data_IF_551315722643
#
_entry.id   IF_551315722643
#
_cell.length_a   1.000
_cell.length_b   1.000
_cell.length_c   1.000
_cell.angle_alpha   90.00
_cell.angle_beta   90.00
_cell.angle_gamma   90.00
#
_symmetry.space_group_name_H-M   'P 1'
#
loop_
_entity.id
_entity.type
_entity.pdbx_description
1 polymer ?
#
# COMPACT_ATOMS: atom_id res chain seq x y z
N UNK A 1 22.55 10.31 9.19
CA UNK A 1 21.01 9.54 7.89
C UNK A 1 19.60 9.87 8.79
N UNK A 2 18.74 10.79 8.06
CA UNK A 2 17.33 10.76 8.38
C UNK A 2 16.75 9.61 8.48
N UNK A 3 15.58 9.54 9.29
CA UNK A 3 14.72 8.77 9.60
C UNK A 3 14.11 8.20 7.78
N UNK A 4 13.95 9.26 7.46
CA UNK A 4 13.44 9.70 6.35
C UNK A 4 13.92 9.45 5.07
N UNK A 5 14.83 9.11 4.56
CA UNK A 5 16.15 8.85 3.53
C UNK A 5 15.71 7.64 3.30
N UNK A 6 16.19 6.77 4.27
CA UNK A 6 16.18 5.34 4.49
C UNK A 6 14.70 5.08 4.21
N UNK A 7 13.58 5.21 4.83
CA UNK A 7 12.41 5.22 3.77
C UNK A 7 11.89 5.44 2.89
N UNK A 8 12.20 6.44 2.25
CA UNK A 8 12.03 6.53 0.63
C UNK A 8 12.27 5.91 -0.47
N UNK A 9 13.54 5.66 -0.03
CA UNK A 9 14.18 4.75 -1.16
C UNK A 9 14.13 3.19 -1.15
N UNK A 10 13.37 2.96 0.23
CA UNK A 10 12.71 1.31 0.20
C UNK A 10 11.76 1.26 -0.32
N UNK A 11 11.04 2.59 0.25
CA UNK A 11 9.41 2.79 -0.61
C UNK A 11 9.54 2.44 -2.09
N UNK A 12 10.49 3.49 -2.74
CA UNK A 12 10.37 3.36 -4.49
C UNK A 12 10.84 1.96 -4.95
N UNK A 13 12.21 1.20 -4.18
CA UNK A 13 12.47 0.06 -4.51
C UNK A 13 12.10 -0.81 -4.69
N UNK A 14 10.62 -0.93 -3.67
CA UNK A 14 9.99 -2.12 -3.46
C UNK A 14 8.28 -1.65 -4.34
N UNK A 15 8.47 -0.46 -4.38
CA UNK A 15 7.65 0.06 -5.81
C UNK A 15 7.63 -0.80 -7.35
N UNK A 16 9.06 -0.07 -7.37
CA UNK A 16 9.77 -0.82 -8.81
C UNK A 16 9.59 -2.05 -8.82
N UNK A 17 10.09 -2.75 -7.71
CA UNK A 17 9.94 -4.12 -7.90
C UNK A 17 8.67 -5.04 -8.13
N UNK A 18 8.09 -4.52 -7.67
CA UNK A 18 6.38 -4.50 -7.59
C UNK A 18 5.86 -4.14 -8.98
N UNK A 19 6.14 -3.26 -9.24
CA UNK A 19 5.59 -2.73 -10.82
C UNK A 19 6.05 -3.97 -11.85
N UNK A 20 7.48 -3.66 -11.77
CA UNK A 20 8.01 -4.68 -12.93
C UNK A 20 7.46 -6.08 -12.81
N UNK A 21 7.25 -6.72 -11.52
CA UNK A 21 6.94 -8.47 -11.37
C UNK A 21 5.55 -8.60 -11.94
N UNK A 22 4.43 -7.06 -11.68
CA UNK A 22 3.08 -7.67 -11.55
C UNK A 22 2.36 -6.35 -12.33
N UNK A 23 2.83 -5.63 -12.68
CA UNK A 23 2.12 -4.79 -13.50
C UNK A 23 1.06 -5.22 -14.57
N UNK A 24 1.16 -6.19 -15.18
CA UNK A 24 -0.33 -6.95 -16.09
C UNK A 24 -0.87 -7.25 -15.53
N UNK A 25 -0.96 -7.93 -14.06
CA UNK A 25 -1.88 -8.07 -13.04
C UNK A 25 -2.80 -6.98 -12.44
N UNK A 26 -1.76 -6.25 -11.97
CA UNK A 26 -2.27 -4.86 -11.12
C UNK A 26 -3.59 -3.94 -12.17
N UNK A 27 -3.09 -3.92 -13.82
CA UNK A 27 -3.83 -3.67 -14.83
C UNK A 27 -5.07 -4.13 -14.84
N UNK A 28 -4.77 -5.22 -14.86
CA UNK A 28 -6.17 -6.16 -15.13
C UNK A 28 -7.17 -6.29 -13.94
N UNK A 29 -6.76 -6.52 -12.62
CA UNK A 29 -7.33 -6.12 -11.15
C UNK A 29 -7.91 -4.64 -11.43
N UNK A 30 -7.18 -4.02 -11.46
CA UNK A 30 -8.07 -2.48 -11.40
C UNK A 30 -9.15 -2.19 -12.23
N UNK A 31 -8.23 -2.72 -13.80
CA UNK A 31 -9.70 -2.27 -15.10
C UNK A 31 -10.83 -2.58 -14.74
N UNK A 32 -10.76 -3.89 -14.84
CA UNK A 32 -12.09 -4.94 -14.09
C UNK A 32 -12.82 -4.53 -12.48
N UNK A 33 -12.45 -3.76 -11.86
CA UNK A 33 -12.84 -3.16 -10.49
C UNK A 33 -13.65 -1.73 -10.91
N UNK A 34 -14.50 -1.97 -10.54
CA UNK A 34 -15.69 -0.33 -10.90
C UNK A 34 -15.19 0.10 -9.47
N UNK A 35 -16.12 1.52 -9.59
CA UNK A 35 -15.50 2.89 -9.09
C UNK A 35 -15.71 2.27 -7.19
N UNK A 36 -16.80 1.51 -6.44
CA UNK A 36 -17.19 1.13 -5.48
C UNK A 36 -16.18 -0.22 -5.11
N UNK A 37 -15.71 -1.01 -5.95
CA UNK A 37 -14.55 -1.91 -5.60
C UNK A 37 -13.34 -1.05 -5.29
N UNK A 38 -13.17 -0.13 -6.27
CA UNK A 38 -11.81 0.60 -6.08
C UNK A 38 -11.43 1.45 -5.05
N UNK A 39 -12.49 1.86 -4.66
CA UNK A 39 -12.68 2.99 -3.21
C UNK A 39 -12.60 2.01 -2.08
N UNK A 40 -13.06 0.29 -1.90
CA UNK A 40 -12.90 -0.33 -1.06
C UNK A 40 -10.81 -0.58 -1.01
N UNK A 41 -10.81 -0.56 -1.82
CA UNK A 41 -9.03 -1.16 -2.10
C UNK A 41 -8.17 0.10 -1.49
N UNK A 42 -8.84 1.45 -2.01
CA UNK A 42 -8.19 2.63 -0.49
C UNK A 42 -8.18 2.20 0.79
N UNK A 43 -9.15 1.80 1.64
CA UNK A 43 -9.25 1.60 2.50
C UNK A 43 -8.47 1.28 3.60
N UNK A 44 -7.80 2.28 4.35
CA UNK A 44 -6.75 1.81 4.84
C UNK A 44 -5.39 1.70 3.88
N UNK A 45 -4.99 2.18 3.26
CA UNK A 45 -3.94 2.69 1.81
C UNK A 45 -3.24 3.67 2.53
N UNK A 46 -3.14 4.17 3.82
CA UNK A 46 -2.71 5.52 4.72
C UNK A 46 -1.28 5.42 5.36
N UNK A 47 -0.34 5.99 5.36
CA UNK A 47 0.77 6.08 6.25
C UNK A 47 0.29 6.55 7.54
N UNK A 48 0.85 5.52 8.85
CA UNK A 48 0.73 5.43 10.30
C UNK A 48 0.40 6.99 10.61
N UNK A 49 2.22 7.36 10.08
CA UNK A 49 2.73 8.91 10.60
C UNK A 49 2.37 10.00 10.09
N UNK A 50 1.60 10.06 8.53
CA UNK A 50 1.48 10.70 7.60
C UNK A 50 -0.53 10.99 7.46
N UNK A 51 -0.51 12.39 7.97
CA UNK A 51 -2.08 12.83 7.52
C UNK A 51 -2.57 12.14 6.05
N UNK A 52 -3.87 11.58 6.01
CA UNK A 52 -4.04 10.80 5.02
C UNK A 52 -4.60 12.49 3.85
N UNK A 53 -5.24 13.54 4.28
CA UNK A 53 -5.79 14.38 3.39
C UNK A 53 -5.66 15.53 2.78
N UNK A 54 -4.17 15.38 2.58
CA UNK A 54 -3.92 16.66 1.38
C UNK A 54 -3.65 16.48 -0.09
N UNK A 55 -3.12 15.15 0.04
CA UNK A 55 -2.62 14.78 -1.61
C UNK A 55 -3.31 14.24 -2.35
N UNK A 56 -3.79 13.07 -1.98
CA UNK A 56 -4.53 12.34 -2.37
C UNK A 56 -6.32 12.15 -2.81
N UNK A 57 -6.74 12.47 -4.05
CA UNK A 57 -7.89 12.78 -4.31
C UNK A 57 -8.54 11.30 -4.46
N UNK A 58 -8.98 10.77 -3.65
CA UNK A 58 -9.52 9.20 -3.85
C UNK A 58 -10.38 9.16 -4.66
N UNK A 59 -11.74 10.19 -4.74
CA UNK A 59 -12.81 10.33 -5.71
C UNK A 59 -12.34 10.40 -6.81
N UNK A 60 -11.79 11.17 -7.23
CA UNK A 60 -10.74 11.52 -9.22
C UNK A 60 -10.03 10.51 -9.08
N UNK A 61 -9.29 9.47 -8.20
CA UNK A 61 -8.12 8.17 -8.63
C UNK A 61 -9.48 7.20 -8.74
N UNK A 62 -10.28 6.73 -8.30
CA UNK A 62 -11.39 6.02 -8.52
C UNK A 62 -12.04 5.81 -9.57
N UNK A 63 -12.64 7.22 -9.73
CA UNK A 63 -13.69 7.56 -11.15
C UNK A 63 -12.36 7.37 -12.20
N UNK A 64 -11.57 7.98 -12.05
CA UNK A 64 -10.50 7.87 -13.69
C UNK A 64 -9.61 6.69 -13.40
N UNK A 65 -10.07 5.44 -13.52
CA UNK A 65 -9.60 4.26 -13.88
C UNK A 65 -8.01 4.62 -14.72
N UNK A 66 -7.51 5.17 -15.38
CA UNK A 66 -6.35 5.49 -15.41
C UNK A 66 -5.46 6.08 -14.96
N UNK A 67 -5.79 6.65 -14.29
CA UNK A 67 -5.04 8.02 -13.20
C UNK A 67 -4.35 7.32 -12.71
N UNK A 68 -4.97 6.32 -11.57
CA UNK A 68 -4.16 5.51 -11.07
C UNK A 68 -2.82 4.67 -11.42
N UNK A 69 -3.24 3.90 -12.58
CA UNK A 69 -2.38 3.44 -13.42
C UNK A 69 -1.23 4.19 -14.17
N UNK A 70 -1.67 5.37 -14.49
CA UNK A 70 -0.25 6.53 -14.39
C UNK A 70 0.16 7.10 -13.80
N UNK A 71 -0.02 7.50 -12.13
CA UNK A 71 0.41 7.41 -10.80
C UNK A 71 1.53 6.28 -10.82
N UNK A 72 1.14 5.52 -10.72
CA UNK A 72 1.64 4.52 -10.51
C UNK A 72 3.11 3.58 -11.41
N UNK A 73 2.92 3.81 -12.69
CA UNK A 73 3.70 3.94 -13.78
C UNK A 73 4.93 4.63 -13.43
N UNK A 74 4.11 6.07 -13.16
CA UNK A 74 5.47 7.38 -13.02
C UNK A 74 5.92 6.85 -12.19
N UNK A 75 5.67 6.90 -11.06
CA UNK A 75 6.05 6.82 -9.18
C UNK A 75 7.37 5.40 -9.09
N UNK A 76 6.82 4.13 -9.99
CA UNK A 76 7.53 3.20 -9.96
C UNK A 76 9.03 3.44 -11.27
N UNK A 77 8.98 4.10 -12.14
CA UNK A 77 9.86 4.02 -13.50
C UNK A 77 10.68 5.74 -13.35
N UNK A 78 10.08 6.54 -12.76
CA UNK A 78 10.68 7.69 -12.88
C UNK A 78 12.10 7.87 -11.33
N UNK A 79 12.89 8.07 -11.57
CA UNK A 79 13.95 8.50 -10.76
C UNK A 79 13.29 9.09 -9.43
N UNK A 80 13.92 9.52 -8.59
CA UNK A 80 13.32 10.22 -7.51
C UNK A 80 13.56 11.94 -7.09
N UNK A 81 14.74 12.06 -8.11
CA UNK A 81 14.36 13.54 -8.37
C UNK A 81 13.99 13.97 -9.69
N UNK A 82 13.96 13.07 -10.45
CA UNK A 82 12.56 13.73 -11.34
C UNK A 82 10.88 13.59 -10.91
N UNK A 83 10.86 12.91 -9.54
CA UNK A 83 9.92 13.05 -9.25
C UNK A 83 9.61 14.07 -8.43
N UNK A 84 10.64 14.73 -7.64
CA UNK A 84 10.50 15.65 -6.50
C UNK A 84 10.22 17.18 -7.91
N UNK A 85 10.83 17.43 -9.42
CA UNK A 85 11.38 18.36 -10.26
C UNK A 85 9.78 18.58 -10.97
N UNK A 86 9.62 17.06 -11.30
CA UNK A 86 8.40 17.01 -12.25
C UNK A 86 7.32 16.34 -11.81
N UNK A 87 6.46 16.51 -12.62
CA UNK A 87 4.63 15.84 -11.82
C UNK A 87 4.33 15.07 -13.15
N UNK A 88 3.07 14.64 -12.73
CA UNK A 88 2.95 13.23 -13.50
C UNK A 88 2.51 14.04 -15.35
N UNK A 89 3.49 13.22 -16.62
CA UNK A 89 3.44 13.35 -17.81
C UNK A 89 5.00 14.58 -18.21
N UNK A 90 5.99 14.28 -17.33
CA UNK A 90 6.75 15.52 -17.67
C UNK A 90 6.27 17.17 -17.62
N UNK A 91 4.99 17.58 -16.94
CA UNK A 91 4.56 18.91 -16.61
C UNK A 91 5.16 19.17 -15.31
N UNK A 92 5.48 20.41 -16.02
CA UNK A 92 6.49 21.46 -14.78
C UNK A 92 5.67 21.45 -13.86
N UNK A 93 6.28 21.06 -12.19
CA UNK A 93 5.52 20.74 -11.57
C UNK A 93 5.19 20.08 -10.34
N UNK A 94 6.57 19.65 -9.92
CA UNK A 94 6.70 18.10 -9.57
C UNK A 94 6.23 18.00 -7.96
N UNK A 95 6.55 17.51 -7.20
CA UNK A 95 6.38 17.16 -5.61
C UNK A 95 6.78 18.90 -4.98
N UNK A 96 7.41 19.39 -5.34
CA UNK A 96 8.22 20.47 -4.84
C UNK A 96 7.20 21.65 -4.66
N UNK A 97 6.26 21.38 -5.65
CA UNK A 97 4.83 22.39 -5.44
C UNK A 97 3.97 22.08 -4.50
N UNK A 98 4.62 21.71 -3.07
CA UNK A 98 3.92 21.18 -2.09
C UNK A 98 4.75 21.90 -1.15
N UNK A 99 6.03 22.24 -1.56
CA UNK A 99 6.93 23.47 -0.56
C UNK A 99 6.02 24.85 -0.87
N UNK A 100 6.52 25.77 0.13
CA UNK A 100 5.72 26.93 0.47
C UNK A 100 6.72 27.80 -0.14
N UNK A 101 5.33 28.15 -1.02
CA UNK A 101 5.63 28.98 -2.32
C UNK A 101 6.55 30.62 -2.23
N UNK A 102 5.84 30.76 -1.14
CA UNK A 102 6.91 32.73 -0.82
C UNK A 102 8.04 31.98 -0.57
N UNK A 103 8.46 31.29 0.58
CA UNK A 103 9.79 30.95 0.64
C UNK A 103 10.25 30.16 -0.44
N UNK A 104 9.86 29.40 -1.26
CA UNK A 104 11.01 28.89 -2.36
C UNK A 104 11.00 29.98 -3.38
N UNK A 105 10.08 30.55 -3.65
CA UNK A 105 10.61 31.80 -4.33
C UNK A 105 11.36 33.02 -3.98
N UNK A 106 11.38 33.43 -2.70
CA UNK A 106 12.35 34.01 -1.72
C UNK A 106 13.37 33.41 -2.09
N UNK A 107 13.61 32.10 -2.14
CA UNK A 107 14.84 31.24 -2.03
C UNK A 107 15.42 31.24 -3.46
N UNK A 108 14.31 31.49 -4.50
CA UNK A 108 14.60 30.94 -5.97
C UNK A 108 15.36 32.68 -6.40
N UNK A 109 14.64 33.76 -5.92
CA UNK A 109 15.01 34.52 -6.26
C UNK A 109 16.38 35.22 -5.23
N UNK A 110 16.24 35.06 -4.10
CA UNK A 110 18.27 34.93 -3.04
C UNK A 110 18.31 34.11 -2.56
N UNK A 111 18.71 32.71 -2.86
CA UNK A 111 18.81 31.43 -2.39
C UNK A 111 19.43 32.36 -0.37
N UNK A 112 19.02 31.99 0.56
CA UNK A 112 19.56 33.27 1.81
C UNK A 112 19.84 31.77 2.27
N UNK A 113 21.28 32.17 2.61
CA UNK A 113 21.93 31.18 3.82
C UNK A 113 22.11 31.40 5.24
N UNK A 114 21.00 31.37 5.67
CA UNK A 114 21.00 31.16 7.23
C UNK A 114 20.01 30.06 7.70
N UNK A 115 20.24 28.54 6.46
CA UNK A 115 19.66 27.59 7.14
C UNK A 115 21.11 26.84 7.83
N UNK A 116 20.84 26.33 8.57
CA UNK A 116 22.08 25.54 9.03
C UNK A 116 22.34 24.22 8.58
N UNK A 117 21.27 23.65 7.95
CA UNK A 117 21.08 22.58 7.09
C UNK A 117 20.85 22.22 6.04
N UNK A 118 20.93 21.34 5.03
CA UNK A 118 20.59 21.33 3.23
C UNK A 118 20.45 19.98 3.59
N UNK A 119 19.59 19.72 2.06
CA UNK A 119 19.24 18.21 1.51
C UNK A 119 19.53 18.22 0.35
N UNK A 120 20.33 17.06 -0.19
CA UNK A 120 20.48 16.73 -1.29
C UNK A 120 19.00 16.17 -2.22
N UNK A 121 19.14 16.74 -3.46
CA UNK A 121 17.90 16.29 -4.22
C UNK A 121 18.63 15.85 -5.44
N UNK A 122 19.35 14.46 -5.19
CA UNK A 122 20.29 14.32 -6.24
C UNK A 122 20.24 12.49 -6.03
N UNK A 123 20.23 11.53 -7.29
CA UNK A 123 19.02 9.93 -6.79
C UNK A 123 20.52 9.52 -5.97
N UNK A 124 21.78 9.87 -5.75
CA UNK A 124 23.06 8.98 -5.23
C UNK A 124 22.63 9.49 -3.94
N UNK A 125 22.85 10.55 -3.01
CA UNK A 125 22.30 11.00 -1.82
C UNK A 125 20.94 12.06 -1.60
N UNK A 126 20.39 11.04 -2.34
CA UNK A 126 18.71 11.45 -2.58
C UNK A 126 17.71 11.24 -0.95
N UNK A 127 17.73 13.10 -0.20
CA UNK A 127 17.04 13.23 0.87
C UNK A 127 18.43 12.92 2.17
N UNK A 128 19.73 12.86 1.61
CA UNK A 128 20.68 12.97 3.01
C UNK A 128 20.76 14.34 3.23
N UNK A 129 20.49 14.70 4.47
CA UNK A 129 20.95 16.25 5.01
C UNK A 129 22.64 15.97 5.41
N UNK A 130 23.09 17.14 5.23
CA UNK A 130 24.46 18.11 6.48
C UNK A 130 23.99 19.25 6.37
N UNK A 131 24.86 19.26 7.60
CA UNK A 131 24.88 20.76 8.45
C UNK A 131 26.49 21.13 7.76
N UNK A 132 25.64 22.57 6.96
CA UNK A 132 27.07 23.97 6.97
C UNK A 132 27.12 24.84 8.30
N UNK A 133 28.84 24.57 8.42
CA UNK A 133 29.08 25.52 9.11
C UNK A 133 29.35 27.00 9.26
N UNK A 134 28.70 27.95 9.67
CA UNK A 134 28.46 29.15 9.93
C UNK A 134 30.08 29.68 8.64
N UNK A 135 30.92 29.06 9.64
CA UNK A 135 32.27 29.86 8.66
C UNK A 135 32.87 29.06 7.90
N UNK A 136 32.31 28.22 6.84
CA UNK A 136 32.29 27.71 5.87
C UNK A 136 31.44 28.97 4.42
N UNK A 137 30.59 29.58 5.37
CA UNK A 137 30.18 30.71 5.03
C UNK A 137 30.56 31.96 4.41
N UNK A 138 31.98 32.29 5.47
CA UNK A 138 31.92 33.78 5.53
C UNK A 138 33.71 33.86 4.59
N UNK A 139 34.14 32.70 3.86
CA UNK A 139 34.86 33.13 3.16
C UNK A 139 34.81 33.57 1.29
N UNK A 140 34.78 35.29 2.09
CA UNK A 140 36.19 36.08 1.02
C UNK A 140 35.63 36.22 -0.23
N UNK A 141 34.18 35.86 -0.89
CA UNK A 141 33.74 36.26 -1.95
C UNK A 141 32.56 37.45 -1.81
N UNK A 142 32.53 38.49 -2.56
CA UNK A 142 31.46 39.41 -2.11
C UNK A 142 29.96 38.82 -2.26
N UNK A 143 29.64 37.25 -2.26
CA UNK A 143 28.46 36.69 -2.45
C UNK A 143 29.36 35.30 -1.39
N UNK A 144 30.02 35.08 -0.47
CA UNK A 144 29.99 34.63 0.41
C UNK A 144 30.10 32.34 0.40
N UNK A 145 30.52 32.21 -1.31
CA UNK A 145 30.64 30.78 -1.38
C UNK A 145 31.51 30.23 -2.16
N UNK A 146 32.04 29.01 -1.54
CA UNK A 146 32.56 28.08 -2.54
C UNK A 146 32.05 28.12 -4.36
N UNK A 147 32.76 28.32 -5.08
CA UNK A 147 32.05 28.26 -6.56
C UNK A 147 31.42 26.52 -6.93
N UNK A 148 31.37 26.04 -6.22
CA UNK A 148 30.90 24.54 -6.12
C UNK A 148 29.38 24.63 -5.53
N UNK A 149 29.27 24.71 -4.29
CA UNK A 149 28.31 24.63 -3.45
C UNK A 149 26.82 25.58 -4.24
N UNK A 150 27.83 26.80 -4.93
CA UNK A 150 26.34 27.55 -5.67
C UNK A 150 26.33 27.13 -7.03
N UNK A 151 27.27 26.27 -7.41
CA UNK A 151 26.93 25.07 -8.68
C UNK A 151 25.64 24.21 -8.37
N UNK A 152 25.77 23.48 -7.40
CA UNK A 152 24.78 22.58 -6.79
C UNK A 152 23.18 23.32 -6.39
N UNK A 153 23.13 24.76 -5.77
CA UNK A 153 22.20 25.30 -6.00
C UNK A 153 21.70 25.46 -7.10
N UNK A 154 22.24 26.26 -7.68
CA UNK A 154 21.67 26.71 -9.24
C UNK A 154 20.64 25.31 -9.80
N UNK A 155 22.09 23.94 -9.61
CA UNK A 155 21.06 23.13 -10.51
C UNK A 155 20.10 22.45 -9.57
N UNK A 156 19.29 23.08 -8.14
CA UNK A 156 18.49 22.20 -7.72
C UNK A 156 18.48 20.92 -6.82
N UNK A 157 19.96 20.88 -6.74
CA UNK A 157 20.29 19.47 -6.33
C UNK A 157 20.98 19.77 -5.25
N UNK A 158 20.63 20.80 -4.22
CA UNK A 158 21.07 21.02 -2.83
C UNK A 158 20.04 22.46 -2.77
N UNK A 159 18.77 21.65 -1.64
CA UNK A 159 18.11 22.66 -1.48
C UNK A 159 17.77 22.69 0.15
N UNK A 160 17.68 24.33 1.02
CA UNK A 160 17.24 24.09 2.05
C UNK A 160 16.51 22.99 3.28
N UNK A 161 16.95 22.44 3.76
CA UNK A 161 16.27 21.32 4.74
C UNK A 161 14.61 21.34 5.03
N UNK A 162 14.34 22.85 5.58
CA UNK A 162 12.78 23.33 6.08
C UNK A 162 11.89 23.04 4.69
N UNK A 163 12.56 23.85 3.38
CA UNK A 163 11.65 23.44 2.59
C UNK A 163 11.55 22.44 2.26
N UNK A 164 12.54 21.56 1.97
CA UNK A 164 12.57 20.00 1.29
C UNK A 164 11.80 19.11 2.27
N UNK A 165 11.79 19.05 3.41
CA UNK A 165 11.53 18.37 4.58
C UNK A 165 9.75 18.19 4.58
N UNK A 166 9.40 19.40 3.56
CA UNK A 166 7.55 19.00 3.84
C UNK A 166 7.70 18.01 2.40
N UNK A 167 8.51 18.17 1.30
CA UNK A 167 8.21 17.72 -0.03
C UNK A 167 8.25 16.12 0.31
N UNK A 168 9.93 15.72 1.07
CA UNK A 168 9.80 14.28 1.32
C UNK A 168 8.92 13.86 2.11
N UNK A 169 8.12 14.10 3.11
CA UNK A 169 7.25 13.61 3.74
C UNK A 169 5.99 13.39 2.41
N UNK A 170 5.82 13.98 1.82
CA UNK A 170 4.35 13.93 0.81
C UNK A 170 4.73 13.28 0.11
N UNK A 171 5.99 12.75 -0.86
CA UNK A 171 6.62 11.70 -1.25
C UNK A 171 6.57 10.43 -0.67
N UNK A 172 7.48 10.30 0.42
CA UNK A 172 7.41 8.95 1.46
C UNK A 172 5.37 8.57 1.33
N UNK A 173 4.60 9.62 1.81
CA UNK A 173 3.03 9.16 1.98
C UNK A 173 2.61 8.59 0.71
N UNK A 174 2.91 9.34 -0.31
CA UNK A 174 2.44 9.11 -2.10
C UNK A 174 2.98 7.45 -1.98
N UNK A 175 4.27 7.01 -2.04
CA UNK A 175 4.91 5.69 -2.37
C UNK A 175 4.65 4.85 -1.42
N UNK A 176 4.09 4.99 -0.25
CA UNK A 176 3.99 4.00 0.83
C UNK A 176 2.35 3.92 0.80
N UNK A 177 1.43 4.59 0.08
CA UNK A 177 0.01 4.96 -0.47
C UNK A 177 0.08 3.57 -1.68
N UNK A 178 0.86 3.99 -2.63
CA UNK A 178 0.61 3.28 -3.81
C UNK A 178 1.12 1.48 -3.28
N UNK A 179 2.16 1.79 -2.43
CA UNK A 179 2.67 0.19 -2.33
C UNK A 179 1.70 -0.64 -1.70
N UNK A 180 0.77 0.00 -0.42
CA UNK A 180 -0.04 -0.59 0.00
C UNK A 180 -1.38 -1.04 -0.71
N UNK A 181 -1.43 -0.37 -1.58
CA UNK A 181 -2.46 0.16 -2.87
C UNK A 181 -2.19 -1.17 -3.62
N UNK A 182 -1.22 -1.73 -3.96
CA UNK A 182 -0.68 -2.77 -4.77
C UNK A 182 -0.67 -4.04 -4.13
N UNK A 183 -0.36 -3.57 -2.93
CA UNK A 183 -0.73 -5.39 -2.31
C UNK A 183 -2.04 -5.60 -2.12
N UNK A 184 -2.85 -4.64 -2.05
CA UNK A 184 -4.51 -5.00 -1.87
C UNK A 184 -5.14 -5.89 -3.22
N UNK A 185 -4.30 -5.10 -4.11
CA UNK A 185 -5.06 -5.36 -6.08
C UNK A 185 -4.48 -6.75 -5.49
N UNK A 186 -3.15 -7.11 -5.44
CA UNK A 186 -2.46 -8.59 -5.69
C UNK A 186 -3.19 -9.77 -5.19
N UNK A 187 -3.56 -8.92 -3.47
CA UNK A 187 -4.50 -9.82 -2.79
C UNK A 187 -5.35 -10.16 -3.04
N UNK A 188 -6.01 -9.19 -3.99
CA UNK A 188 -7.44 -9.44 -4.44
C UNK A 188 -7.67 -10.83 -5.45
N UNK A 189 -6.43 -10.72 -6.27
CA UNK A 189 -6.23 -11.71 -7.26
C UNK A 189 -5.51 -13.34 -6.99
N UNK A 190 -5.29 -13.04 -5.86
CA UNK A 190 -5.06 -14.56 -5.13
C UNK A 190 -5.96 -14.80 -4.37
N UNK A 191 -7.07 -14.01 -3.66
CA UNK A 191 -8.39 -14.56 -3.42
C UNK A 191 -9.17 -14.94 -3.95
N UNK A 192 -8.91 -14.28 -5.43
CA UNK A 192 -10.57 -14.95 -6.84
C UNK A 192 -9.46 -15.79 -7.52
N UNK A 193 -8.43 -16.63 -7.07
CA UNK A 193 -7.49 -17.73 -7.60
C UNK A 193 -8.76 -18.45 -6.85
N UNK A 194 -7.73 -18.19 -5.91
CA UNK A 194 -8.08 -19.60 -4.48
C UNK A 194 -9.61 -19.86 -4.46
N UNK A 195 -10.84 -18.80 -4.38
CA UNK A 195 -12.02 -19.48 -4.94
C UNK A 195 -12.64 -19.89 -6.11
N UNK A 196 -12.24 -19.58 -7.54
CA UNK A 196 -12.17 -20.36 -8.89
C UNK A 196 -11.81 -21.66 -8.22
N UNK A 197 -10.51 -22.14 -8.12
CA UNK A 197 -9.75 -23.32 -7.73
C UNK A 197 -11.12 -24.13 -6.98
N UNK A 198 -11.49 -23.27 -5.71
CA UNK A 198 -12.54 -23.78 -5.07
C UNK A 198 -13.96 -24.63 -5.58
N UNK A 199 -14.60 -23.39 -6.66
CA UNK A 199 -15.48 -23.98 -7.66
C UNK A 199 -15.15 -24.87 -8.96
N UNK A 200 -13.98 -24.63 -9.00
CA UNK A 200 -13.93 -25.94 -10.14
C UNK A 200 -13.74 -27.51 -9.59
N UNK A 201 -12.87 -27.16 -8.30
CA UNK A 201 -12.76 -28.60 -7.69
C UNK A 201 -14.70 -28.93 -7.33
N UNK A 202 -15.25 -28.32 -7.49
CA UNK A 202 -17.03 -28.65 -7.36
C UNK A 202 -17.91 -29.21 -8.33
N UNK A 203 -17.26 -28.72 -9.83
CA UNK A 203 -18.00 -28.95 -11.26
C UNK A 203 -17.08 -29.69 -11.65
N UNK A 204 -16.29 -30.85 -11.42
CA UNK A 204 -15.57 -31.29 -12.25
C UNK A 204 -16.29 -32.58 -12.23
N UNK A 205 -17.28 -33.33 -13.31
CA UNK A 205 -17.96 -34.31 -13.24
C UNK A 205 -17.71 -35.40 -12.93
N UNK A 206 -16.17 -35.80 -13.11
CA UNK A 206 -15.64 -37.11 -12.22
C UNK A 206 -14.46 -36.56 -11.72
N UNK A 207 -14.66 -36.67 -10.45
CA UNK A 207 -13.44 -36.35 -9.42
C UNK A 207 -12.28 -37.33 -9.65
N UNK A 208 -10.95 -36.85 -10.38
CA UNK A 208 -10.04 -37.86 -9.99
C UNK A 208 -9.23 -37.96 -8.71
N UNK A 209 -9.02 -38.73 -8.54
CA UNK A 209 -8.33 -39.42 -7.00
C UNK A 209 -7.34 -38.04 -6.26
N UNK A 210 -6.62 -37.60 -7.74
CA UNK A 210 -5.48 -36.53 -7.31
C UNK A 210 -5.72 -35.13 -7.25
N UNK A 211 -7.51 -35.15 -8.21
CA UNK A 211 -8.12 -33.86 -8.39
C UNK A 211 -8.94 -33.79 -6.67
N UNK A 212 -9.43 -34.61 -6.32
CA UNK A 212 -9.60 -34.65 -4.97
C UNK A 212 -8.68 -34.46 -3.69
N UNK A 213 -7.47 -34.42 -3.83
CA UNK A 213 -6.01 -33.89 -3.49
C UNK A 213 -6.21 -33.35 -3.00
N UNK A 214 -5.33 -32.20 -4.62
CA UNK A 214 -5.38 -31.14 -4.95
C UNK A 214 -6.99 -29.95 -4.15
N UNK A 215 -7.72 -30.51 -4.63
CA UNK A 215 -9.21 -29.73 -3.66
C UNK A 215 -9.00 -29.30 -2.09
N UNK A 216 -8.83 -30.82 -2.05
CA UNK A 216 -8.77 -30.74 -0.09
C UNK A 216 -8.08 -30.05 0.22
N UNK A 217 -6.66 -29.49 -0.60
CA UNK A 217 -5.58 -29.03 -0.17
C UNK A 217 -5.59 -27.83 -0.37
N UNK A 218 -6.36 -27.24 -1.53
CA UNK A 218 -6.79 -26.02 -2.15
C UNK A 218 -7.76 -25.29 -0.77
N UNK A 219 -8.89 -26.12 -0.46
CA UNK A 219 -9.64 -25.67 0.81
C UNK A 219 -9.05 -25.60 2.37
N UNK A 220 -7.69 -26.49 2.38
CA UNK A 220 -7.34 -26.50 3.82
C UNK A 220 -6.22 -25.09 3.48
N UNK A 221 -5.65 -24.95 2.76
CA UNK A 221 -4.59 -24.03 2.53
C UNK A 221 -5.52 -22.56 2.88
N UNK A 222 -6.76 -22.50 1.93
CA UNK A 222 -7.78 -21.42 2.27
C UNK A 222 -8.35 -20.82 3.60
N UNK A 223 -8.32 -22.27 4.57
CA UNK A 223 -9.46 -22.00 5.78
C UNK A 223 -7.62 -21.80 6.45
N UNK A 224 -6.74 -22.03 6.39
CA UNK A 224 -5.48 -21.60 7.31
C UNK A 224 -5.12 -20.55 6.92
N UNK A 225 -5.49 -19.34 5.93
CA UNK A 225 -4.72 -17.97 5.29
C UNK A 225 -6.03 -17.67 6.27
N UNK A 226 -7.53 -17.70 6.15
CA UNK A 226 -8.53 -16.91 7.01
C UNK A 226 -8.28 -17.36 8.15
N UNK A 227 -8.30 -17.97 8.68
CA UNK A 227 -7.46 -17.97 10.01
C UNK A 227 -5.94 -17.10 10.78
N UNK A 228 -4.88 -16.95 9.96
CA UNK A 228 -4.45 -16.17 9.61
C UNK A 228 -4.62 -15.12 9.85
N UNK A 229 -5.42 -14.88 8.48
CA UNK A 229 -5.93 -13.01 8.43
C UNK A 229 -6.76 -12.72 9.41
N UNK A 230 -7.28 -13.62 10.41
CA UNK A 230 -8.31 -13.23 11.75
C UNK A 230 -7.24 -12.64 12.64
N UNK A 231 -5.95 -13.08 12.96
CA UNK A 231 -5.06 -12.61 13.91
C UNK A 231 -4.82 -11.40 13.20
N UNK A 232 -4.11 -11.38 12.02
CA UNK A 232 -3.48 -9.67 11.41
C UNK A 232 -4.29 -9.11 10.70
N UNK A 233 -6.06 -8.91 10.88
CA UNK A 233 -6.52 -8.23 9.87
C UNK A 233 -8.04 -7.93 10.87
N UNK A 234 -8.45 -7.32 11.93
CA UNK A 234 -9.56 -7.45 12.11
C UNK A 234 -10.60 -7.02 11.47
N UNK A 235 -10.59 -5.86 10.10
CA UNK A 235 -11.68 -6.01 9.38
C UNK A 235 -11.80 -7.21 8.47
N UNK A 236 -10.75 -8.42 8.47
CA UNK A 236 -11.36 -9.56 7.76
C UNK A 236 -11.93 -10.21 8.73
N UNK A 237 -11.94 -10.13 9.89
CA UNK A 237 -12.73 -10.96 10.95
C UNK A 237 -13.97 -10.24 11.01
N UNK A 238 -14.39 -9.15 10.89
CA UNK A 238 -15.15 -8.20 11.08
C UNK A 238 -16.33 -8.55 10.18
N UNK A 239 -15.90 -8.59 8.55
CA UNK A 239 -16.31 -8.56 7.34
C UNK A 239 -16.82 -10.41 7.75
N UNK A 240 -16.23 -11.66 7.86
CA UNK A 240 -16.58 -12.88 7.94
C UNK A 240 -17.68 -12.78 9.61
N UNK A 241 -17.86 -12.03 10.40
CA UNK A 241 -18.76 -11.49 11.68
C UNK A 241 -20.18 -11.50 10.72
N UNK A 242 -19.77 -10.59 10.11
CA UNK A 242 -21.11 -10.46 9.10
C UNK A 242 -21.65 -10.99 8.40
N UNK A 243 -20.67 -11.81 7.50
CA UNK A 243 -21.28 -12.71 6.55
C UNK A 243 -22.43 -13.70 7.34
N UNK A 244 -21.13 -14.29 8.72
CA UNK A 244 -22.02 -15.10 9.08
C UNK A 244 -23.60 -14.55 10.12
N UNK A 245 -23.62 -13.68 10.08
CA UNK A 245 -24.92 -12.82 10.47
C UNK A 245 -25.79 -13.28 9.96
N UNK A 246 -25.61 -12.30 8.64
CA UNK A 246 -26.25 -12.48 7.42
C UNK A 246 -26.85 -13.61 6.96
N UNK A 247 -25.87 -14.73 7.49
CA UNK A 247 -26.61 -16.12 6.72
C UNK A 247 -27.72 -16.63 7.77
N UNK A 248 -27.67 -16.21 8.84
CA UNK A 248 -28.87 -16.09 10.26
C UNK A 248 -29.92 -15.06 10.45
N UNK A 249 -30.72 -15.16 9.41
CA UNK A 249 -31.92 -14.15 9.37
C UNK A 249 -33.21 -13.78 10.91
N UNK A 250 -32.82 -14.80 11.39
CA UNK A 250 -33.54 -14.92 12.61
C UNK A 250 -32.79 -14.68 13.98
N UNK A 251 -31.63 -13.80 13.71
CA UNK A 251 -30.40 -13.47 14.57
C UNK A 251 -30.92 -11.95 14.31
N UNK A 252 -30.82 -11.63 12.99
CA UNK A 252 -31.10 -9.80 12.44
C UNK A 252 -32.36 -9.39 12.40
N UNK A 253 -33.36 -9.81 12.96
CA UNK A 253 -34.58 -9.37 13.40
C UNK A 253 -34.83 -8.85 14.82
N UNK A 254 -34.14 -9.33 15.08
CA UNK A 254 -34.10 -8.42 16.92
C UNK A 254 -33.30 -7.02 17.26
N UNK A 255 -32.36 -6.77 16.05
CA UNK A 255 -31.60 -5.38 16.18
C UNK A 255 -32.42 -4.13 15.17
N UNK A 256 -33.59 -3.85 15.89
CA UNK A 256 -34.65 -2.45 15.67
C UNK A 256 -33.81 -1.61 16.48
N UNK A 257 -33.08 -0.48 15.95
CA UNK A 257 -32.77 0.66 16.64
C UNK A 257 -32.44 1.12 18.02
N UNK A 258 -33.14 0.80 19.18
CA UNK A 258 -33.01 1.12 20.10
C UNK A 258 -31.81 1.06 21.62
N UNK A 259 -32.07 -0.82 21.12
CA UNK A 259 -31.02 -0.76 22.24
C UNK A 259 -29.30 -1.01 21.93
N UNK A 260 -28.79 0.02 21.72
CA UNK A 260 -26.98 0.18 21.58
C UNK A 260 -25.98 -0.34 22.81
N UNK A 261 -26.89 0.01 24.30
CA UNK A 261 -25.81 -0.07 25.48
C UNK A 261 -25.59 -1.87 25.50
N UNK A 262 -25.86 -2.62 25.31
CA UNK A 262 -25.44 -4.05 25.87
C UNK A 262 -24.93 -5.15 24.59
N UNK A 263 -24.05 -4.71 23.75
CA UNK A 263 -23.78 -5.18 22.54
C UNK A 263 -22.21 -6.05 22.68
N UNK A 264 -21.65 -6.19 23.97
CA UNK A 264 -20.78 -7.04 23.95
C UNK A 264 -20.53 -8.60 24.37
N UNK A 265 -21.83 -8.77 24.69
CA UNK A 265 -21.98 -10.53 24.82
C UNK A 265 -22.25 -11.13 23.74
N UNK A 266 -23.29 -10.59 22.59
CA UNK A 266 -23.34 -11.33 21.34
C UNK A 266 -22.60 -10.95 20.07
N UNK A 267 -21.61 -10.53 20.17
CA UNK A 267 -20.43 -9.62 19.29
C UNK A 267 -19.70 -10.40 19.73
N UNK A 268 -19.10 -11.21 20.91
CA UNK A 268 -18.03 -12.22 21.67
C UNK A 268 -18.52 -13.74 21.12
N UNK A 269 -20.04 -14.26 20.70
CA UNK A 269 -20.47 -15.25 20.04
C UNK A 269 -20.31 -15.39 18.56
N UNK A 270 -20.89 -14.10 17.84
CA UNK A 270 -20.77 -14.19 16.57
C UNK A 270 -19.01 -14.28 15.77
N UNK A 271 -18.01 -13.75 17.08
CA UNK A 271 -16.66 -13.89 16.72
C UNK A 271 -16.40 -15.30 16.91
N UNK A 272 -16.59 -15.70 17.89
CA UNK A 272 -16.58 -17.20 18.00
C UNK A 272 -16.83 -18.39 17.07
N UNK A 273 -18.23 -18.07 16.81
CA UNK A 273 -18.92 -18.73 15.63
C UNK A 273 -18.02 -18.74 14.32
N UNK A 274 -17.78 -17.60 13.50
CA UNK A 274 -16.98 -17.27 12.53
C UNK A 274 -15.73 -18.23 12.71
N UNK A 275 -14.74 -17.95 14.19
CA UNK A 275 -13.73 -18.30 14.22
C UNK A 275 -13.77 -20.00 14.03
N UNK A 276 -14.76 -20.31 14.57
CA UNK A 276 -15.13 -22.18 15.08
C UNK A 276 -15.56 -22.53 13.75
N UNK A 277 -15.90 -22.13 13.22
CA UNK A 277 -16.37 -22.68 11.86
C UNK A 277 -15.66 -22.53 10.62
N UNK A 278 -14.11 -21.57 10.83
CA UNK A 278 -13.03 -21.58 9.87
C UNK A 278 -11.75 -22.29 10.88
N UNK A 279 -11.94 -22.89 11.46
CA UNK A 279 -11.45 -23.63 12.31
C UNK A 279 -11.51 -25.49 12.00
N UNK A 280 -13.02 -25.25 12.48
CA UNK A 280 -13.58 -26.82 12.13
C UNK A 280 -13.35 -26.92 10.29
N UNK A 281 -13.81 -26.19 9.69
CA UNK A 281 -13.26 -26.42 8.14
C UNK A 281 -11.80 -26.77 7.98
N UNK A 282 -11.11 -26.05 8.25
CA UNK A 282 -9.69 -26.48 8.20
C UNK A 282 -9.18 -27.85 9.08
N UNK A 283 -10.01 -28.40 10.00
CA UNK A 283 -9.50 -29.66 10.54
C UNK A 283 -10.19 -30.94 9.91
N UNK A 284 -11.46 -30.53 9.10
CA UNK A 284 -12.34 -31.20 8.58
C UNK A 284 -11.43 -31.41 7.01
N UNK A 285 -11.07 -30.74 5.98
CA UNK A 285 -10.14 -30.62 4.94
C UNK A 285 -8.81 -30.94 4.94
N UNK A 286 -8.42 -30.87 6.29
CA UNK A 286 -6.78 -31.82 6.66
C UNK A 286 -7.25 -33.26 6.40
N UNK A 287 -8.68 -33.18 7.50
CA UNK A 287 -8.63 -34.99 7.62
C UNK A 287 -9.09 -35.82 6.31
N UNK A 288 -9.89 -35.10 5.36
CA UNK A 288 -10.38 -35.30 4.01
C UNK A 288 -9.20 -35.21 3.06
N UNK A 289 -8.08 -34.70 3.14
CA UNK A 289 -6.34 -34.56 2.72
C UNK A 289 -5.89 -36.07 2.97
N UNK A 290 -5.85 -36.14 4.44
CA UNK A 290 -5.10 -37.09 5.29
C UNK A 290 -5.05 -38.30 4.20
N UNK A 291 -6.55 -38.39 4.73
CA UNK A 291 -7.53 -40.07 4.16
C UNK A 291 -7.72 -40.34 2.68
N UNK A 292 -7.82 -39.09 1.52
CA UNK A 292 -7.38 -40.03 1.03
C UNK A 292 -6.09 -39.87 0.23
N UNK A 293 -5.17 -39.62 0.55
CA UNK A 293 -3.55 -39.82 0.52
C UNK A 293 -3.37 -41.07 1.14
N UNK A 294 -4.17 -41.66 2.14
CA UNK A 294 -3.91 -43.15 2.63
C UNK A 294 -4.29 -43.74 1.70
N UNK A 295 -5.55 -43.45 0.57
CA UNK A 295 -6.19 -44.92 -0.21
C UNK A 295 -5.52 -44.41 -1.50
N UNK A 296 -5.14 -43.71 -1.31
CA UNK A 296 -3.56 -43.64 -2.56
C UNK A 296 -2.93 -44.31 -2.52
N UNK A 297 -1.98 -44.47 -0.93
CA UNK A 297 -0.96 -45.19 -0.90
C UNK A 297 -1.37 -46.79 -1.04
N UNK A 298 -2.29 -47.12 0.02
CA UNK A 298 -2.72 -48.65 0.21
C UNK A 298 -3.53 -49.46 -0.95
N UNK A 299 -3.35 -48.52 -2.00
CA UNK A 299 -3.98 -49.45 -3.28
C UNK A 299 -2.90 -50.06 -4.33
N UNK A 300 -2.20 -50.78 -3.47
CA UNK A 300 -0.91 -51.67 -3.95
C UNK A 300 -0.72 -53.09 -3.61
#
# INVERSE_FOLDING_TARGET
MSQDEVVITALHRDLRCKYEKHFQTIEKVWSLANQAKRQQLFQGCTHPLYEPEQDWNVADITEDKDLFLRMLTWRATSTLENQFHWGLHWARGGDIEAADQEQLEQWMKCPSYHEGTYTYIQDDFYGETFDVEAKLMDDCTRTGYSPKLTGLMRRWNLMPYRLVSVVLRRQVNILYCLNALVDKVLDTEKAQCLEKSARYAEEDRTPTLDGLIASAEGYKTHYQTCLYRFYIDTRFLSQCVRDQLDSRPDRTCHLRRSDQQYLAGPIGRDIFDATYTKVRSLAFWRSVRELLALYSTGGN
#
